data_IF_616868698905
#
_entry.id   IF_616868698905
#
_cell.length_a   1.000
_cell.length_b   1.000
_cell.length_c   1.000
_cell.angle_alpha   90.00
_cell.angle_beta   90.00
_cell.angle_gamma   90.00
#
_symmetry.space_group_name_H-M   'P 1'
#
loop_
_entity.id
_entity.type
_entity.pdbx_description
1 polymer ?
#
# COMPACT_ATOMS: atom_id res chain seq x y z
N UNK A 1 4.85 21.56 -35.26
CA UNK A 1 5.94 20.69 -34.42
C UNK A 1 4.44 20.50 -33.82
N UNK A 2 4.13 18.90 -33.98
CA UNK A 2 3.13 18.22 -33.19
C UNK A 2 4.08 17.66 -31.72
N UNK A 3 3.43 18.29 -31.22
CA UNK A 3 4.57 17.87 -29.31
C UNK A 3 4.23 16.38 -29.42
N UNK A 4 4.74 15.63 -29.06
CA UNK A 4 4.50 14.30 -28.61
C UNK A 4 3.87 14.35 -27.24
N UNK A 5 2.43 13.55 -27.35
CA UNK A 5 1.71 14.04 -26.09
C UNK A 5 2.56 12.94 -25.31
N UNK A 6 2.42 13.84 -23.98
CA UNK A 6 2.89 13.69 -22.84
C UNK A 6 2.32 12.32 -22.14
N UNK A 7 2.95 11.60 -21.56
CA UNK A 7 2.73 10.11 -20.92
C UNK A 7 1.43 10.60 -19.73
N UNK A 8 0.68 9.92 -19.25
CA UNK A 8 0.22 10.38 -18.36
C UNK A 8 0.78 10.02 -16.93
N UNK A 9 0.35 11.48 -15.63
CA UNK A 9 0.35 10.84 -14.34
C UNK A 9 -0.37 10.07 -13.77
N UNK A 10 0.53 8.71 -13.34
CA UNK A 10 -0.61 7.98 -12.53
C UNK A 10 0.19 7.31 -11.13
N UNK A 11 -1.25 7.89 -10.35
CA UNK A 11 -0.78 7.28 -9.01
C UNK A 11 -1.39 6.03 -8.57
N UNK A 12 -0.96 5.10 -7.87
CA UNK A 12 -0.92 4.11 -7.41
C UNK A 12 -1.32 4.08 -5.81
N UNK A 13 -2.48 3.43 -5.40
CA UNK A 13 -2.43 3.40 -4.02
C UNK A 13 -2.45 1.92 -3.21
N UNK A 14 -1.86 1.45 -2.53
CA UNK A 14 -2.29 0.25 -2.32
C UNK A 14 -0.17 -0.12 -1.12
N UNK A 15 -0.88 -1.82 -1.13
CA UNK A 15 0.46 -2.16 -0.22
C UNK A 15 0.75 -3.45 -0.77
N UNK A 16 2.11 -4.24 -0.45
CA UNK A 16 2.74 -5.41 -0.49
C UNK A 16 2.39 -5.44 -2.18
N UNK A 17 2.21 -6.55 -2.23
CA UNK A 17 2.29 -7.47 -3.49
C UNK A 17 1.82 -7.05 -4.31
N UNK A 18 0.31 -6.44 -4.14
CA UNK A 18 -0.68 -6.13 -4.95
C UNK A 18 -0.46 -4.73 -5.57
N UNK A 19 0.38 -3.90 -4.76
CA UNK A 19 1.01 -2.38 -5.08
C UNK A 19 2.05 -2.87 -6.03
N UNK A 20 2.81 -3.77 -6.06
CA UNK A 20 3.93 -3.93 -6.51
C UNK A 20 3.43 -4.81 -7.84
N UNK A 21 2.64 -5.40 -8.02
CA UNK A 21 1.77 -6.04 -8.97
C UNK A 21 1.55 -4.76 -10.25
N UNK A 22 0.63 -4.13 -9.71
CA UNK A 22 0.25 -2.42 -10.12
C UNK A 22 1.69 -1.57 -11.22
N UNK A 23 2.33 -1.65 -10.27
CA UNK A 23 3.12 -0.54 -10.73
C UNK A 23 4.17 -1.20 -11.70
N UNK A 24 4.41 -2.68 -11.64
CA UNK A 24 5.16 -3.16 -12.92
C UNK A 24 4.66 -3.07 -13.97
N UNK A 25 3.00 -3.43 -13.94
CA UNK A 25 1.65 -3.13 -15.32
C UNK A 25 2.30 -1.98 -15.55
N UNK A 26 1.92 -1.27 -14.83
CA UNK A 26 1.87 0.76 -15.00
C UNK A 26 3.17 1.58 -15.64
N UNK A 27 4.06 0.90 -15.20
CA UNK A 27 5.32 0.98 -15.96
C UNK A 27 5.82 0.91 -17.11
N UNK A 28 5.29 0.00 -17.67
CA UNK A 28 5.03 -0.08 -19.20
C UNK A 28 4.43 0.90 -20.11
N UNK A 29 3.06 1.83 -19.07
CA UNK A 29 2.52 2.79 -19.78
C UNK A 29 3.19 4.07 -19.79
N UNK A 30 3.42 4.10 -18.47
CA UNK A 30 4.07 5.71 -18.00
C UNK A 30 5.63 5.35 -17.40
N UNK A 31 6.31 6.37 -17.38
CA UNK A 31 7.14 6.81 -16.38
C UNK A 31 7.01 7.95 -15.17
N UNK A 32 5.74 8.65 -15.08
CA UNK A 32 5.18 9.69 -14.60
C UNK A 32 4.39 9.32 -13.54
N UNK A 33 5.36 8.33 -12.89
CA UNK A 33 4.18 7.02 -11.64
C UNK A 33 4.61 7.77 -10.03
N UNK A 34 3.14 7.86 -9.89
CA UNK A 34 3.49 7.77 -7.86
C UNK A 34 3.36 6.33 -7.28
N UNK A 35 3.84 5.77 -6.49
CA UNK A 35 3.32 4.69 -5.25
C UNK A 35 3.26 5.79 -4.22
N UNK A 36 1.87 5.81 -3.39
CA UNK A 36 1.21 6.25 -2.87
C UNK A 36 0.87 4.71 -1.41
N UNK A 37 2.19 4.68 -0.70
CA UNK A 37 2.21 2.89 -0.11
C UNK A 37 1.81 3.08 1.57
N UNK A 38 0.87 2.17 1.79
CA UNK A 38 0.42 1.92 3.44
C UNK A 38 1.83 2.08 4.07
N UNK A 39 1.47 2.68 5.54
CA UNK A 39 2.54 2.49 6.39
C UNK A 39 2.10 2.28 7.96
N UNK A 40 1.47 0.85 7.37
CA UNK A 40 1.23 0.10 8.89
C UNK A 40 1.00 -1.55 8.82
N UNK A 41 2.12 -1.74 8.13
CA UNK A 41 3.06 -3.36 8.10
C UNK A 41 3.76 -3.12 9.61
N UNK A 42 3.50 -4.11 10.51
CA UNK A 42 3.85 -4.46 11.85
C UNK A 42 5.00 -5.97 11.49
N UNK A 43 4.68 -6.79 10.36
CA UNK A 43 5.36 -7.55 9.92
C UNK A 43 6.93 -7.77 10.37
N UNK A 44 7.32 -8.60 10.81
CA UNK A 44 9.19 -9.77 10.72
C UNK A 44 9.83 -8.23 10.55
N UNK A 45 10.52 -8.40 9.68
CA UNK A 45 11.34 -7.49 9.45
C UNK A 45 11.21 -5.84 9.97
N UNK A 46 9.64 -5.30 8.92
CA UNK A 46 9.43 -4.20 9.55
C UNK A 46 8.84 -3.60 10.88
N UNK A 47 8.29 -4.59 11.17
CA UNK A 47 7.95 -4.79 12.70
C UNK A 47 9.35 -4.58 13.83
N UNK A 48 9.82 -5.13 13.61
CA UNK A 48 11.31 -5.10 14.28
C UNK A 48 12.03 -3.55 14.16
N UNK A 49 11.66 -3.38 12.71
CA UNK A 49 12.99 -1.75 12.94
C UNK A 49 11.97 -0.74 13.28
N UNK A 50 10.52 -0.79 13.33
CA UNK A 50 9.35 -0.17 14.03
C UNK A 50 9.67 -0.54 15.79
N UNK A 51 9.94 -1.11 15.76
CA UNK A 51 9.83 -1.12 17.49
C UNK A 51 11.26 -0.85 17.91
N UNK A 52 12.53 -1.05 17.62
CA UNK A 52 13.49 -0.33 17.32
C UNK A 52 13.88 1.32 17.17
N UNK A 53 13.21 1.29 16.43
CA UNK A 53 13.55 3.07 15.79
C UNK A 53 11.86 2.96 15.63
N UNK A 54 11.97 4.69 15.71
CA UNK A 54 10.98 5.34 15.52
C UNK A 54 10.65 5.82 14.61
N UNK A 55 10.56 4.86 13.52
CA UNK A 55 10.18 5.36 12.15
C UNK A 55 8.91 4.29 11.29
N UNK A 56 8.33 5.01 10.26
CA UNK A 56 7.49 4.25 9.09
C UNK A 56 7.97 2.99 9.13
N UNK A 57 7.04 1.99 9.08
CA UNK A 57 7.74 -0.05 8.47
C UNK A 57 8.23 0.26 7.40
N UNK A 58 9.19 0.52 6.81
CA UNK A 58 9.88 0.42 5.74
C UNK A 58 9.37 -0.94 4.28
N UNK A 59 9.03 -2.07 4.94
CA UNK A 59 8.52 -3.26 4.35
C UNK A 59 7.90 -2.71 2.60
N UNK A 60 7.03 -2.38 2.55
CA UNK A 60 5.87 -2.02 1.54
C UNK A 60 6.26 -0.77 0.40
N UNK A 61 6.89 -0.48 1.54
CA UNK A 61 8.06 1.32 0.40
C UNK A 61 8.93 0.83 0.04
N UNK A 62 9.65 -0.67 1.00
CA UNK A 62 10.91 -1.23 -0.18
C UNK A 62 10.09 -1.80 -1.52
N UNK A 63 8.98 -2.63 -1.12
CA UNK A 63 8.30 -3.47 -2.19
C UNK A 63 7.62 -2.05 -3.65
N UNK A 64 7.48 -1.44 -2.64
CA UNK A 64 7.32 -0.42 -4.36
C UNK A 64 8.58 0.55 -4.68
N UNK A 65 9.49 0.57 -4.28
CA UNK A 65 10.86 0.93 -4.56
C UNK A 65 11.34 -0.49 -6.01
N UNK A 66 11.46 -1.74 -4.85
CA UNK A 66 12.20 -2.92 -6.09
C UNK A 66 10.71 -2.51 -7.47
N UNK A 67 9.62 -2.52 -7.13
CA UNK A 67 8.78 -2.60 -8.39
C UNK A 67 8.82 -1.65 -9.79
N UNK A 68 9.37 -0.36 -9.00
CA UNK A 68 9.76 0.78 -9.46
C UNK A 68 11.12 0.67 -10.37
N UNK A 69 12.18 -0.30 -9.80
CA UNK A 69 14.03 -0.29 -10.85
C UNK A 69 13.30 -0.86 -11.98
N UNK A 70 14.25 -0.71 -12.96
CA UNK A 70 14.10 -0.78 -14.64
C UNK A 70 13.96 -2.11 -14.66
N UNK A 71 13.41 -2.34 -15.91
CA UNK A 71 13.79 -3.88 -16.54
C UNK A 71 14.57 -4.58 -17.42
N UNK A 72 15.57 -3.60 -16.99
CA UNK A 72 17.17 -4.05 -17.50
C UNK A 72 18.36 -4.45 -16.46
N UNK A 73 19.14 -4.66 -16.60
CA UNK A 73 19.74 -6.11 -16.01
C UNK A 73 20.30 -5.49 -14.94
N UNK A 74 20.40 -3.97 -14.50
CA UNK A 74 20.86 -3.37 -13.58
C UNK A 74 19.63 -3.23 -12.56
N UNK A 75 18.52 -2.82 -12.96
CA UNK A 75 17.76 -2.58 -12.66
C UNK A 75 16.99 -4.02 -11.86
N UNK A 76 16.98 -5.38 -12.49
CA UNK A 76 16.78 -6.74 -11.74
C UNK A 76 17.48 -6.65 -11.20
N UNK A 77 18.67 -6.40 -11.14
CA UNK A 77 19.74 -6.95 -9.78
C UNK A 77 19.65 -5.99 -8.40
N UNK A 78 19.30 -4.44 -8.48
CA UNK A 78 18.85 -4.37 -6.88
C UNK A 78 17.65 -4.20 -6.93
N UNK A 79 16.91 -4.24 -7.82
CA UNK A 79 15.02 -5.15 -7.11
C UNK A 79 15.70 -5.80 -6.30
N UNK A 80 16.54 -7.50 -6.53
CA UNK A 80 16.97 -8.66 -5.85
C UNK A 80 17.50 -7.93 -5.20
N UNK A 81 18.46 -7.20 -4.86
CA UNK A 81 19.00 -6.87 -3.47
C UNK A 81 18.43 -6.36 -2.63
N UNK A 82 17.50 -5.23 -2.73
CA UNK A 82 16.83 -4.76 -1.63
C UNK A 82 15.77 -5.63 -1.10
N UNK A 83 15.50 -6.50 -1.94
CA UNK A 83 14.66 -8.12 -1.21
C UNK A 83 14.84 -8.70 -0.94
N UNK A 84 16.29 -8.92 -1.09
CA UNK A 84 17.50 -10.44 -0.35
C UNK A 84 16.99 -10.08 1.61
N UNK A 85 17.07 -11.07 2.07
CA UNK A 85 17.03 -11.02 3.43
C UNK A 85 18.41 -11.54 3.70
N UNK A 86 19.32 -11.19 4.81
CA UNK A 86 20.20 -11.67 5.70
C UNK A 86 19.68 -13.04 6.42
N UNK A 87 20.31 -13.98 5.96
CA UNK A 87 20.13 -15.43 6.66
C UNK A 87 21.27 -15.82 7.49
N UNK A 88 20.93 -16.79 8.65
CA UNK A 88 21.41 -17.23 9.85
C UNK A 88 20.92 -16.77 10.97
N UNK A 89 21.28 -16.62 11.94
CA UNK A 89 20.56 -16.91 13.15
C UNK A 89 21.07 -15.81 14.01
N UNK A 90 22.05 -14.78 13.55
CA UNK A 90 22.06 -13.20 14.62
C UNK A 90 21.30 -12.26 14.79
N UNK A 91 21.38 -11.17 14.49
CA UNK A 91 20.52 -10.17 15.11
C UNK A 91 20.02 -9.43 13.58
N UNK A 92 20.83 -9.54 13.00
CA UNK A 92 20.81 -9.18 11.64
C UNK A 92 19.59 -10.25 10.81
N UNK A 93 19.39 -11.07 11.48
CA UNK A 93 18.52 -12.41 10.83
C UNK A 93 17.16 -12.13 10.57
N UNK A 94 16.70 -12.40 9.06
CA UNK A 94 15.37 -12.26 8.56
C UNK A 94 15.11 -10.98 8.32
N UNK A 95 16.01 -9.43 8.23
CA UNK A 95 16.40 -8.44 8.03
C UNK A 95 16.28 -8.32 6.75
N UNK A 96 15.63 -7.34 5.75
CA UNK A 96 15.93 -7.09 4.34
C UNK A 96 16.67 -5.90 4.08
N UNK A 97 17.63 -6.36 3.19
CA UNK A 97 18.59 -5.26 2.99
C UNK A 97 18.25 -3.51 2.58
N UNK A 98 16.81 -4.08 1.82
CA UNK A 98 16.14 -2.30 1.34
C UNK A 98 15.53 -1.57 2.74
N UNK A 99 14.79 -2.70 4.04
CA UNK A 99 14.78 -2.18 4.85
C UNK A 99 15.77 -1.17 5.78
N UNK A 100 16.67 -2.37 5.88
CA UNK A 100 17.86 -1.20 6.90
C UNK A 100 18.25 0.05 5.73
N UNK A 101 18.52 -0.02 4.23
CA UNK A 101 19.02 0.92 3.86
C UNK A 101 18.04 1.89 3.75
N UNK A 102 16.52 1.42 3.73
CA UNK A 102 15.14 2.89 3.59
C UNK A 102 15.47 3.75 5.60
N UNK A 103 15.51 2.72 6.40
CA UNK A 103 16.00 3.28 8.03
C UNK A 103 17.07 3.79 7.86
N UNK A 104 18.07 3.55 7.43
CA UNK A 104 19.18 4.02 7.88
C UNK A 104 19.79 5.71 6.71
N UNK A 105 19.13 5.96 5.73
CA UNK A 105 18.67 6.92 5.13
C UNK A 105 18.10 7.64 5.31
N UNK A 106 16.71 7.22 6.25
CA UNK A 106 16.06 8.49 6.78
C UNK A 106 16.47 8.66 8.62
N UNK A 107 17.48 8.06 9.35
CA UNK A 107 18.18 8.56 10.14
C UNK A 107 18.81 9.38 9.81
N UNK A 108 19.61 9.41 8.60
CA UNK A 108 20.60 10.58 8.47
C UNK A 108 19.94 11.47 7.75
N UNK A 109 19.08 11.81 6.91
CA UNK A 109 18.62 12.87 6.68
C UNK A 109 17.39 13.50 7.43
N UNK A 110 16.89 12.76 8.48
CA UNK A 110 15.88 13.44 8.99
C UNK A 110 14.20 13.67 8.56
N UNK A 111 14.15 13.15 7.44
CA UNK A 111 13.39 13.26 6.43
C UNK A 111 12.69 11.89 5.18
N UNK A 112 11.36 11.41 5.71
CA UNK A 112 11.03 9.91 5.22
C UNK A 112 11.11 10.60 3.41
N UNK A 113 10.95 11.18 2.65
CA UNK A 113 10.50 11.91 1.70
C UNK A 113 11.69 11.58 1.15
N UNK A 114 12.80 12.32 1.61
CA UNK A 114 14.06 12.88 1.05
C UNK A 114 14.63 11.39 1.24
N UNK A 115 14.71 10.63 1.90
CA UNK A 115 15.12 9.42 2.05
C UNK A 115 14.64 8.26 1.24
N UNK A 116 13.89 8.16 0.80
CA UNK A 116 12.74 7.32 -0.27
C UNK A 116 13.05 8.07 -1.83
N UNK A 117 13.34 9.06 -1.98
CA UNK A 117 13.75 10.03 -3.25
C UNK A 117 14.96 9.46 -3.73
N UNK A 118 15.85 9.54 -2.48
CA UNK A 118 17.57 9.35 -2.47
C UNK A 118 17.84 7.97 -3.06
N UNK A 119 17.41 6.88 -2.30
CA UNK A 119 16.88 5.71 -2.56
C UNK A 119 16.50 5.64 -3.83
N UNK A 120 15.63 5.90 -4.74
CA UNK A 120 15.01 6.21 -5.20
C UNK A 120 15.91 6.53 -6.69
N UNK A 121 16.67 7.14 -6.32
CA UNK A 121 17.38 7.77 -7.38
C UNK A 121 18.92 6.59 -7.31
N UNK A 122 19.38 5.94 -6.69
CA UNK A 122 20.19 5.20 -6.30
C UNK A 122 20.37 4.07 -7.15
N UNK A 123 18.69 4.11 -6.94
CA UNK A 123 18.04 2.35 -7.85
C UNK A 123 17.91 2.95 -9.44
N UNK A 124 17.69 4.35 -9.59
CA UNK A 124 17.39 4.92 -10.93
C UNK A 124 15.84 4.20 -11.22
N UNK A 125 14.81 4.86 -10.42
CA UNK A 125 13.58 4.02 -9.89
C UNK A 125 12.72 5.33 -11.02
N UNK A 126 11.42 4.27 -11.71
CA UNK A 126 10.97 5.19 -12.83
C UNK A 126 9.58 5.28 -12.20
N UNK A 127 9.52 6.48 -11.70
CA UNK A 127 8.39 7.50 -10.54
C UNK A 127 9.57 7.07 -9.17
N UNK A 128 7.97 7.47 -8.20
CA UNK A 128 8.65 8.53 -7.08
C UNK A 128 7.93 6.83 -6.46
N UNK A 129 8.16 7.23 -4.71
CA UNK A 129 7.64 6.12 -3.32
C UNK A 129 7.03 7.57 -2.52
N UNK A 130 6.15 7.27 -2.31
CA UNK A 130 5.61 8.16 -1.12
C UNK A 130 4.80 7.24 -0.05
N UNK A 131 5.16 7.48 1.21
CA UNK A 131 4.17 7.28 1.65
C UNK A 131 3.11 8.14 2.33
N UNK A 132 1.49 6.81 2.55
CA UNK A 132 0.63 7.73 3.01
C UNK A 132 0.36 8.47 4.12
N UNK A 133 0.95 8.09 5.40
CA UNK A 133 0.95 9.23 6.42
C UNK A 133 2.37 9.60 6.77
N UNK A 134 2.35 10.17 7.57
CA UNK A 134 3.07 10.97 8.03
C UNK A 134 3.78 10.59 9.44
N UNK A 135 3.22 9.58 10.01
CA UNK A 135 3.03 8.87 11.58
C UNK A 135 2.81 7.08 10.96
N UNK A 136 3.45 6.69 11.70
CA UNK A 136 3.16 5.10 11.96
C UNK A 136 2.28 4.86 12.50
N UNK A 137 1.25 3.79 11.36
CA UNK A 137 -0.05 3.33 11.70
C UNK A 137 -0.36 2.07 12.19
N UNK A 138 -1.24 2.06 13.18
CA UNK A 138 -1.59 0.62 13.23
C UNK A 138 -3.15 0.04 12.45
N UNK A 139 -3.16 -0.72 12.72
CA UNK A 139 -4.90 -1.45 12.14
C UNK A 139 -5.56 -2.49 13.05
N UNK A 140 -6.65 -2.00 13.49
CA UNK A 140 -7.75 -2.32 14.39
C UNK A 140 -8.68 -2.54 13.38
N UNK A 141 -9.30 -4.15 13.77
CA UNK A 141 -10.51 -4.62 13.13
C UNK A 141 -11.17 -5.32 14.06
N UNK A 142 -12.65 -4.98 13.85
CA UNK A 142 -13.93 -5.71 14.82
C UNK A 142 -13.88 -7.03 14.16
N UNK A 143 -14.25 -8.22 14.72
CA UNK A 143 -14.07 -9.22 13.94
C UNK A 143 -15.61 -10.18 15.05
N UNK A 144 -16.27 -11.25 14.27
CA UNK A 144 -16.93 -12.26 14.25
C UNK A 144 -16.55 -13.83 14.12
N UNK A 145 -16.45 -14.56 15.18
CA UNK A 145 -16.37 -15.93 14.56
C UNK A 145 -14.55 -16.57 15.00
N UNK A 146 -14.32 -15.64 15.66
CA UNK A 146 -12.93 -15.60 15.92
C UNK A 146 -12.30 -17.07 16.86
N UNK A 147 -13.60 -16.88 17.72
CA UNK A 147 -13.93 -18.16 19.03
C UNK A 147 -14.65 -19.24 18.37
N UNK A 148 -14.77 -19.90 17.93
CA UNK A 148 -15.60 -21.43 17.98
C UNK A 148 -16.66 -21.59 18.58
N UNK A 149 -16.46 -21.09 19.78
CA UNK A 149 -17.71 -21.41 20.88
C UNK A 149 -18.07 -20.28 21.17
N UNK A 150 -17.84 -18.97 21.08
CA UNK A 150 -18.71 -18.27 20.99
C UNK A 150 -18.57 -17.32 19.22
N UNK A 151 -19.44 -18.00 18.38
CA UNK A 151 -19.31 -17.28 17.23
C UNK A 151 -19.82 -15.97 17.07
N UNK A 152 -20.59 -15.41 17.83
CA UNK A 152 -21.56 -14.18 17.43
C UNK A 152 -20.88 -13.33 18.49
N UNK A 153 -19.57 -13.82 19.62
CA UNK A 153 -19.50 -12.38 19.95
C UNK A 153 -18.32 -11.51 19.39
N UNK A 154 -18.29 -10.08 19.45
CA UNK A 154 -17.49 -9.52 18.73
C UNK A 154 -15.73 -9.04 19.66
N UNK A 155 -15.23 -9.16 18.80
CA UNK A 155 -13.30 -9.65 19.23
C UNK A 155 -12.80 -7.99 18.52
N UNK A 156 -11.81 -7.58 18.92
CA UNK A 156 -11.14 -6.34 18.70
C UNK A 156 -9.77 -7.27 18.41
N UNK A 157 -8.63 -7.18 16.96
CA UNK A 157 -7.64 -7.39 16.49
C UNK A 157 -7.12 -6.38 16.42
N UNK A 158 -5.71 -6.55 16.88
CA UNK A 158 -4.96 -5.36 16.67
C UNK A 158 -3.52 -5.83 16.14
N UNK A 159 -3.25 -4.99 14.79
CA UNK A 159 -2.01 -5.15 14.09
C UNK A 159 -2.46 -5.79 12.15
N UNK A 160 -1.99 -5.21 11.87
CA UNK A 160 -1.47 -5.29 10.23
C UNK A 160 -1.59 -6.99 10.03
N UNK A 161 -0.54 -7.52 10.53
CA UNK A 161 -0.28 -9.29 10.09
C UNK A 161 -1.47 -9.98 11.25
N UNK A 162 -2.04 -9.14 11.95
CA UNK A 162 -2.67 -9.90 12.47
C UNK A 162 -4.29 -10.35 11.94
N UNK A 163 -4.84 -9.19 11.69
CA UNK A 163 -5.80 -8.72 10.39
C UNK A 163 -5.70 -9.14 9.32
N UNK A 164 -4.62 -9.14 8.67
CA UNK A 164 -4.81 -9.97 7.28
C UNK A 164 -4.45 -11.62 7.45
N UNK A 165 -4.45 -12.03 8.73
CA UNK A 165 -4.45 -13.43 8.70
C UNK A 165 -5.64 -14.11 9.46
N UNK A 166 -6.26 -13.48 9.82
CA UNK A 166 -7.83 -13.43 10.71
C UNK A 166 -8.47 -14.49 9.46
N UNK A 167 -9.22 -15.75 10.38
CA UNK A 167 -9.96 -16.08 9.82
C UNK A 167 -11.14 -15.67 10.78
N UNK A 168 -11.98 -15.09 10.77
CA UNK A 168 -12.89 -14.40 11.40
C UNK A 168 -13.43 -13.31 10.35
N UNK A 169 -14.89 -13.30 10.59
CA UNK A 169 -15.64 -12.23 9.81
C UNK A 169 -15.31 -10.61 10.35
N UNK A 170 -14.77 -9.74 9.09
CA UNK A 170 -14.37 -8.62 9.40
C UNK A 170 -15.75 -7.68 9.97
N UNK A 171 -16.02 -6.76 10.84
CA UNK A 171 -17.06 -6.18 10.63
C UNK A 171 -16.80 -4.73 10.79
N UNK A 172 -15.76 -4.27 11.03
CA UNK A 172 -15.15 -2.60 10.99
C UNK A 172 -13.50 -2.57 11.30
N UNK A 173 -13.18 -1.55 10.91
CA UNK A 173 -11.65 -1.54 10.58
C UNK A 173 -11.39 -0.22 10.87
N UNK A 174 -10.25 0.22 11.36
CA UNK A 174 -10.12 1.41 11.83
C UNK A 174 -8.24 1.85 11.61
N UNK A 175 -7.76 2.51 11.76
CA UNK A 175 -6.57 2.85 11.84
C UNK A 175 -6.09 3.73 13.14
N UNK A 176 -5.38 3.34 13.92
CA UNK A 176 -4.12 4.45 14.93
C UNK A 176 -3.13 4.81 14.60
N UNK A 177 -2.83 6.29 15.29
CA UNK A 177 -3.87 7.36 15.60
C UNK A 177 -4.92 7.74 14.69
N UNK A 178 -6.53 7.59 15.36
CA UNK A 178 -6.96 8.23 14.43
C UNK A 178 -6.84 9.95 13.60
N UNK A 179 -7.60 9.80 12.42
CA UNK A 179 -7.48 11.03 11.65
C UNK A 179 -6.05 11.30 11.62
N UNK A 180 -5.11 10.53 10.97
CA UNK A 180 -3.40 10.73 11.22
C UNK A 180 -3.39 11.60 9.70
N UNK A 181 -2.13 12.22 9.99
CA UNK A 181 -1.53 13.35 8.76
C UNK A 181 -1.21 12.39 8.02
N UNK A 182 -1.94 13.28 6.18
CA UNK A 182 -1.50 12.26 4.92
C UNK A 182 0.25 13.13 4.87
N UNK A 183 0.88 12.41 4.27
CA UNK A 183 2.11 12.73 3.51
C UNK A 183 1.58 14.41 1.97
N UNK A 184 1.68 15.47 2.50
CA UNK A 184 1.20 16.51 1.66
C UNK A 184 2.09 16.48 0.08
N UNK A 185 2.91 15.37 0.09
CA UNK A 185 3.49 15.45 -1.43
C UNK A 185 2.55 14.14 -1.93
N UNK A 186 2.06 12.90 -1.08
CA UNK A 186 1.32 12.22 -1.50
C UNK A 186 -0.25 13.14 -1.86
N UNK A 187 -0.74 14.02 -1.29
CA UNK A 187 -2.03 14.94 -1.62
C UNK A 187 -1.89 15.16 -2.52
N UNK A 188 -0.78 15.71 -2.65
CA UNK A 188 -0.60 16.37 -3.95
C UNK A 188 -0.65 15.67 -5.73
N UNK A 189 0.25 14.34 -5.32
CA UNK A 189 0.55 13.93 -6.29
C UNK A 189 -0.79 13.37 -6.65
N UNK A 190 -2.03 12.74 -5.63
CA UNK A 190 -3.89 12.60 -5.93
C UNK A 190 -4.31 13.27 -6.65
N UNK A 191 -4.16 14.94 -6.67
CA UNK A 191 -4.75 16.07 -7.09
C UNK A 191 -3.94 16.54 -8.52
N UNK A 192 -2.69 15.92 -8.86
CA UNK A 192 -2.34 16.19 -10.14
C UNK A 192 -2.36 15.40 -11.13
N UNK A 193 -2.66 13.78 -10.02
CA UNK A 193 -3.04 12.61 -11.34
C UNK A 193 -4.03 12.71 -12.34
N UNK A 194 -3.34 12.36 -13.71
CA UNK A 194 -4.88 11.95 -14.63
C UNK A 194 -5.18 10.68 -14.44
N UNK A 195 -4.62 9.88 -13.54
CA UNK A 195 -5.52 8.77 -12.88
C UNK A 195 -5.00 8.44 -11.54
N UNK A 196 -5.65 7.74 -10.89
CA UNK A 196 -5.72 7.20 -9.79
C UNK A 196 -5.87 6.03 -9.47
N UNK A 197 -5.28 5.02 -9.43
CA UNK A 197 -4.80 3.18 -9.74
C UNK A 197 -5.53 3.06 -7.96
N UNK A 198 -6.38 2.25 -7.22
CA UNK A 198 -6.31 2.16 -5.66
C UNK A 198 -6.77 0.07 -5.76
N UNK A 199 -6.07 -0.21 -5.23
CA UNK A 199 -5.74 -1.75 -4.98
C UNK A 199 -4.89 -2.45 -7.11
N UNK A 200 -4.65 -3.47 -6.69
CA UNK A 200 -5.16 -4.77 -5.59
C UNK A 200 -4.39 -4.95 -4.97
N UNK A 201 -4.81 -5.41 -3.78
CA UNK A 201 -4.25 -5.84 -2.13
C UNK A 201 -4.93 -6.56 -1.15
N UNK A 202 -4.49 -6.63 -0.01
CA UNK A 202 -5.24 -6.60 1.22
C UNK A 202 -6.56 -6.19 1.37
N UNK A 203 -7.65 -6.38 1.29
CA UNK A 203 -9.37 -5.22 1.15
C UNK A 203 -8.82 -4.16 2.60
N UNK A 204 -8.41 -4.94 3.64
CA UNK A 204 -8.37 -4.38 5.08
C UNK A 204 -7.26 -4.04 5.66
N UNK A 205 -6.33 -4.60 4.98
CA UNK A 205 -5.10 -4.13 5.69
C UNK A 205 -4.12 -3.26 3.96
N UNK A 206 -4.78 -3.17 3.01
CA UNK A 206 -3.80 -2.36 2.37
C UNK A 206 -4.39 -1.82 1.22
N UNK A 207 -6.21 -1.72 1.24
CA UNK A 207 -6.69 -0.84 0.28
C UNK A 207 -7.51 0.47 1.01
N UNK A 208 -8.61 -0.20 2.00
CA UNK A 208 -9.68 0.42 2.91
C UNK A 208 -8.58 1.14 3.53
N UNK A 209 -7.24 1.37 4.40
CA UNK A 209 -6.28 2.07 5.21
C UNK A 209 -6.39 3.31 4.24
N UNK A 210 -5.99 3.83 2.90
CA UNK A 210 -5.99 4.59 2.57
C UNK A 210 -7.37 5.54 2.05
N UNK A 211 -8.31 5.01 2.73
CA UNK A 211 -9.33 6.13 2.48
C UNK A 211 -9.86 6.18 4.36
N UNK A 212 -9.09 5.73 4.93
CA UNK A 212 -9.11 6.24 6.14
C UNK A 212 -8.12 7.39 6.93
N UNK A 213 -7.29 7.86 5.92
CA UNK A 213 -6.68 8.61 6.04
C UNK A 213 -7.66 9.86 5.50
N UNK A 214 -7.67 10.76 6.28
CA UNK A 214 -8.74 12.00 6.06
C UNK A 214 -7.97 12.98 4.72
N UNK A 215 -7.03 13.25 4.54
CA UNK A 215 -6.48 14.17 3.43
C UNK A 215 -6.70 13.67 2.12
N UNK A 216 -6.21 12.09 2.25
CA UNK A 216 -6.41 11.53 0.83
C UNK A 216 -7.76 10.76 0.62
N UNK A 217 -8.41 10.68 1.68
CA UNK A 217 -9.80 10.64 0.94
C UNK A 217 -10.44 12.01 0.57
N UNK A 218 -10.33 13.16 1.08
CA UNK A 218 -10.72 14.58 0.17
C UNK A 218 -10.19 14.48 -0.97
N UNK A 219 -8.27 13.92 -1.04
CA UNK A 219 -7.95 14.62 -2.38
C UNK A 219 -8.27 13.29 -3.28
N UNK A 220 -8.77 12.63 -3.07
CA UNK A 220 -9.49 11.33 -3.87
C UNK A 220 -11.05 12.07 -4.27
N UNK A 221 -11.95 12.58 -3.63
CA UNK A 221 -13.12 13.08 -3.61
C UNK A 221 -12.46 14.47 -4.64
N UNK A 222 -11.90 14.93 -4.36
CA UNK A 222 -11.63 16.70 -5.16
C UNK A 222 -11.26 16.48 -5.94
N UNK A 223 -10.00 15.51 -6.51
CA UNK A 223 -9.07 15.31 -7.47
C UNK A 223 -9.83 14.85 -9.09
N UNK A 224 -9.94 15.44 -10.29
CA UNK A 224 -10.38 15.11 -11.68
C UNK A 224 -9.79 14.19 -12.53
N UNK A 225 -8.61 13.16 -11.73
CA UNK A 225 -8.00 12.14 -12.23
C UNK A 225 -9.33 11.21 -12.40
N UNK A 226 -9.28 10.34 -13.24
CA UNK A 226 -10.13 9.46 -13.39
C UNK A 226 -9.52 7.98 -12.54
N UNK A 227 -10.36 7.94 -11.64
CA UNK A 227 -10.48 6.71 -10.24
C UNK A 227 -10.75 5.08 -10.48
N UNK A 228 -9.56 4.67 -10.62
CA UNK A 228 -9.68 3.12 -11.31
C UNK A 228 -9.70 2.12 -9.84
N UNK A 229 -10.24 1.53 -9.98
CA UNK A 229 -10.12 0.27 -8.68
C UNK A 229 -9.72 -0.95 -9.33
N UNK A 230 -9.21 -1.57 -8.96
CA UNK A 230 -8.55 -3.19 -9.27
C UNK A 230 -8.91 -3.74 -7.81
N UNK A 231 -9.86 -4.81 -8.61
CA UNK A 231 -10.51 -5.84 -7.56
C UNK A 231 -8.84 -7.09 -7.96
N UNK A 232 -8.93 -7.66 -6.30
CA UNK A 232 -8.17 -8.95 -6.34
C UNK A 232 -8.69 -9.72 -7.29
N UNK A 233 -7.81 -10.99 -7.24
CA UNK A 233 -8.60 -12.10 -8.56
C UNK A 233 -9.01 -12.85 -7.94
N UNK A 234 -9.40 -13.18 -6.16
CA UNK A 234 -9.79 -14.10 -5.30
C UNK A 234 -9.89 -13.33 -3.98
N UNK A 235 -10.48 -13.62 -3.27
CA UNK A 235 -11.05 -13.19 -1.86
C UNK A 235 -9.94 -13.69 -1.10
N UNK A 236 -9.09 -12.70 -0.30
CA UNK A 236 -8.20 -13.08 0.21
C UNK A 236 -8.55 -13.72 2.30
N UNK A 237 -7.74 -14.37 2.86
CA UNK A 237 -8.05 -15.00 4.14
C UNK A 237 -9.14 -13.45 4.68
N UNK A 238 -8.67 -12.77 4.43
CA UNK A 238 -9.65 -11.60 5.65
C UNK A 238 -11.24 -11.43 4.90
N UNK A 239 -11.51 -11.13 3.60
CA UNK A 239 -12.55 -11.11 2.66
C UNK A 239 -12.73 -12.81 2.31
N UNK A 240 -12.92 -13.55 3.55
CA UNK A 240 -13.08 -14.91 2.52
C UNK A 240 -14.86 -15.02 2.75
N UNK A 241 -15.31 -15.44 1.49
CA UNK A 241 -16.26 -15.24 0.70
C UNK A 241 -17.20 -14.35 0.44
N UNK A 242 -16.25 -12.88 0.65
CA UNK A 242 -16.85 -11.72 -0.59
C UNK A 242 -16.90 -11.80 -1.83
N UNK A 243 -18.05 -11.54 -2.61
CA UNK A 243 -18.40 -11.55 -3.29
C UNK A 243 -17.53 -10.41 -4.05
N UNK A 244 -17.00 -9.76 -5.69
CA UNK A 244 -16.80 -8.67 -6.02
C UNK A 244 -17.63 -7.65 -5.67
N UNK A 245 -19.10 -7.36 -5.81
CA UNK A 245 -19.86 -6.53 -5.31
C UNK A 245 -19.43 -5.77 -3.57
N UNK A 246 -19.82 -7.27 -3.16
CA UNK A 246 -19.35 -6.86 -1.20
C UNK A 246 -18.23 -5.91 -1.27
N UNK A 247 -17.32 -6.30 -2.09
CA UNK A 247 -15.67 -5.19 -2.06
C UNK A 247 -16.61 -4.00 -2.39
N UNK A 248 -17.34 -3.56 -3.37
CA UNK A 248 -17.47 -2.31 -3.97
C UNK A 248 -18.33 -1.28 -2.60
N UNK A 249 -19.35 -2.70 -2.05
CA UNK A 249 -20.43 -2.07 -1.02
C UNK A 249 -19.47 -1.28 0.06
N UNK A 250 -18.55 -2.12 0.84
CA UNK A 250 -17.75 -1.81 2.10
C UNK A 250 -16.97 -0.78 1.22
N UNK A 251 -16.39 -0.34 -0.16
CA UNK A 251 -15.54 0.67 -0.26
C UNK A 251 -17.09 1.43 0.38
N UNK A 252 -17.38 1.55 -0.68
CA UNK A 252 -18.65 2.93 -0.65
C UNK A 252 -19.50 3.22 0.88
N UNK A 253 -19.48 2.32 1.70
CA UNK A 253 -19.45 2.48 3.47
C UNK A 253 -18.60 3.36 4.07
N UNK A 254 -17.29 2.86 3.34
CA UNK A 254 -15.69 3.87 4.09
C UNK A 254 -15.81 5.45 3.21
N UNK A 255 -16.07 5.25 2.10
CA UNK A 255 -15.99 6.60 1.19
C UNK A 255 -16.98 7.20 0.35
N UNK A 256 -18.41 7.19 0.93
CA UNK A 256 -20.10 7.47 0.26
C UNK A 256 -19.77 8.74 -0.73
N UNK A 257 -18.42 9.43 -0.46
CA UNK A 257 -17.94 10.97 -1.31
C UNK A 257 -17.57 10.01 -2.46
N UNK A 258 -16.66 9.08 -2.61
CA UNK A 258 -15.70 8.73 -3.55
C UNK A 258 -16.81 8.11 -4.28
N UNK A 259 -16.76 8.33 -6.16
CA UNK A 259 -17.03 6.95 -7.22
C UNK A 259 -16.02 6.80 -8.25
N UNK A 260 -15.42 5.67 -7.64
CA UNK A 260 -14.55 4.78 -9.05
C UNK A 260 -15.47 5.06 -10.53
N UNK A 261 -14.77 5.63 -11.56
CA UNK A 261 -14.81 5.18 -12.45
C UNK A 261 -14.73 4.84 -13.80
N UNK A 262 -13.75 3.50 -12.87
CA UNK A 262 -13.86 2.36 -13.65
C UNK A 262 -13.57 1.18 -12.28
N UNK A 263 -14.13 0.36 -13.13
CA UNK A 263 -13.58 -0.99 -11.72
C UNK A 263 -13.17 -2.29 -12.81
N UNK A 264 -11.94 -2.59 -12.65
CA UNK A 264 -11.38 -3.82 -13.32
C UNK A 264 -11.23 -5.05 -12.20
N UNK A 265 -11.68 -6.19 -13.02
CA UNK A 265 -12.30 -6.99 -12.26
C UNK A 265 -12.13 -8.43 -12.86
N UNK A 266 -11.35 -9.62 -12.47
CA UNK A 266 -11.45 -10.82 -13.10
C UNK A 266 -12.77 -11.55 -13.46
N UNK A 267 -12.84 -11.92 -14.67
CA UNK A 267 -14.33 -12.28 -15.20
C UNK A 267 -14.42 -13.56 -14.02
N UNK A 268 -14.09 -14.45 -13.87
CA UNK A 268 -14.01 -15.64 -13.05
C UNK A 268 -14.23 -15.35 -11.56
N UNK A 269 -14.08 -14.36 -10.75
CA UNK A 269 -14.26 -13.52 -9.56
C UNK A 269 -15.72 -12.69 -9.58
N UNK A 270 -15.62 -11.71 -10.83
CA UNK A 270 -17.44 -11.65 -10.82
C UNK A 270 -18.53 -12.51 -11.19
N UNK A 271 -17.98 -13.53 -11.46
CA UNK A 271 -19.31 -14.75 -11.88
C UNK A 271 -19.23 -15.64 -10.76
N UNK A 272 -18.54 -15.70 -9.31
CA UNK A 272 -18.97 -16.20 -8.51
C UNK A 272 -20.09 -15.21 -7.64
#
# INVERSE_FOLDING_TARGET
MTTLPELPKVVALGGGHGLSASLTALRRVTDRLTAVVTVADDGGSSGRLREEFDILPPGDLRMALAALCSDDQVGRSWASVLQARFKGDGPLAGHAIGNLLIAGMWQQLGDEVAALDMVGDLLRTRGRVLPMSSVPLEIEADVMGLDPFAPDELNTLTGQATVAKARATVQAVRIVPENPPARPEAVEAILEADAVVLGPGSWFTSVIPHLLVPDLLAALGETSAQRILVLNIAPADETSGFTASHHIELLAEHAPGVRFDMVIADQRFVAQ
#
